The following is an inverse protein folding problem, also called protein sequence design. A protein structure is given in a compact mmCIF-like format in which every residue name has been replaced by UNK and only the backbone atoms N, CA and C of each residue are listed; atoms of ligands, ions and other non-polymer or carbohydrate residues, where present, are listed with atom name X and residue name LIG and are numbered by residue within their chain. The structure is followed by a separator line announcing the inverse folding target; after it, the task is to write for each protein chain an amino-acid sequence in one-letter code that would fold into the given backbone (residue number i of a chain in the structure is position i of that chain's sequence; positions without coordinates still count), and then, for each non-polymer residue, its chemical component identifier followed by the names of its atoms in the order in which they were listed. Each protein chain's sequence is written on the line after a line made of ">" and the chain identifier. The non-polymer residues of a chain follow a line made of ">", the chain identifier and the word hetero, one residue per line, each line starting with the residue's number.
data_IF_890455916730
#
_entry.id   IF_890455916730
#
_cell.length_a   1.000
_cell.length_b   1.000
_cell.length_c   1.000
_cell.angle_alpha   90.00
_cell.angle_beta   90.00
_cell.angle_gamma   90.00
#
_symmetry.space_group_name_H-M   'P 1'
#
loop_
_entity.id
_entity.type
_entity.pdbx_description
1 polymer ?
#
# COMPACT_ATOMS: atom_id res chain seq x y z
N UNK A 1 42.29 -39.69 12.70
CA UNK A 1 41.99 -40.02 11.54
C UNK A 1 40.95 -40.20 11.29
N UNK A 2 39.37 -39.24 11.56
CA UNK A 2 39.66 -37.85 10.17
C UNK A 2 39.07 -36.22 11.72
N UNK A 3 40.12 -35.61 11.83
CA UNK A 3 39.46 -34.37 11.51
C UNK A 3 38.57 -33.89 10.05
N UNK A 4 37.16 -33.58 10.94
CA UNK A 4 36.38 -32.64 9.92
C UNK A 4 36.77 -31.37 10.36
N UNK A 5 37.54 -30.65 9.50
CA UNK A 5 37.51 -29.20 9.79
C UNK A 5 36.61 -28.61 8.63
N UNK A 6 35.86 -28.14 9.15
CA UNK A 6 34.68 -26.98 8.69
C UNK A 6 34.70 -25.64 8.53
N UNK A 7 35.73 -25.90 7.60
CA UNK A 7 36.30 -24.71 6.82
C UNK A 7 35.38 -23.89 6.26
N UNK A 8 35.30 -22.93 7.03
CA UNK A 8 34.85 -21.18 6.17
C UNK A 8 34.30 -21.07 4.90
N UNK A 9 32.88 -21.75 5.03
CA UNK A 9 32.36 -21.51 3.76
C UNK A 9 31.01 -20.88 3.76
N UNK A 10 30.50 -20.07 4.79
CA UNK A 10 29.86 -18.80 3.85
C UNK A 10 29.76 -17.34 3.87
N UNK A 11 30.61 -17.27 3.01
CA UNK A 11 31.02 -16.05 2.67
C UNK A 11 29.03 -15.08 2.53
N UNK A 12 28.63 -14.16 3.68
CA UNK A 12 27.42 -13.85 2.87
C UNK A 12 27.91 -12.54 1.69
N UNK A 13 28.06 -13.07 0.52
CA UNK A 13 28.31 -12.67 -0.81
C UNK A 13 27.16 -12.70 -1.64
N UNK A 14 26.50 -13.71 -1.61
CA UNK A 14 25.31 -13.25 -2.33
C UNK A 14 24.09 -12.46 -1.98
N UNK A 15 23.92 -11.26 -1.30
CA UNK A 15 22.46 -10.53 -1.40
C UNK A 15 22.86 -10.15 -2.92
N UNK A 16 22.12 -10.89 -3.65
CA UNK A 16 21.57 -10.39 -4.74
C UNK A 16 20.37 -9.44 -4.78
N UNK A 17 21.07 -8.55 -5.64
CA UNK A 17 20.19 -7.13 -5.34
C UNK A 17 18.70 -7.56 -6.42
N UNK A 18 18.31 -7.26 -6.33
CA UNK A 18 16.69 -7.43 -6.88
C UNK A 18 16.92 -6.47 -7.82
N UNK A 19 17.45 -7.03 -9.48
CA UNK A 19 17.77 -6.27 -10.33
C UNK A 19 16.68 -5.28 -11.07
N UNK A 20 17.61 -3.92 -10.83
CA UNK A 20 16.40 -2.81 -11.47
C UNK A 20 16.25 -3.69 -12.96
N UNK A 21 16.84 -4.90 -13.62
CA UNK A 21 16.37 -5.44 -14.89
C UNK A 21 14.69 -5.84 -14.71
N UNK A 22 14.43 -6.06 -13.75
CA UNK A 22 13.38 -6.82 -13.95
C UNK A 22 11.80 -6.07 -14.47
N UNK A 23 11.86 -4.03 -14.51
CA UNK A 23 11.31 -3.52 -14.78
C UNK A 23 10.93 -3.13 -16.58
N UNK A 24 12.69 -3.81 -16.82
CA UNK A 24 12.31 -3.45 -17.93
C UNK A 24 12.16 -4.70 -19.10
N UNK A 25 11.88 -6.06 -18.25
CA UNK A 25 11.27 -6.97 -18.77
C UNK A 25 10.06 -7.12 -19.07
N UNK A 26 8.96 -6.45 -18.31
CA UNK A 26 7.64 -6.54 -17.86
C UNK A 26 7.07 -5.16 -19.20
N UNK A 27 7.98 -4.00 -19.35
CA UNK A 27 7.80 -3.71 -20.40
C UNK A 27 7.34 -4.02 -21.66
N UNK A 28 8.72 -4.93 -21.96
CA UNK A 28 8.73 -5.92 -23.08
C UNK A 28 7.70 -6.63 -23.25
N UNK A 29 7.15 -7.36 -22.13
CA UNK A 29 6.45 -8.33 -22.05
C UNK A 29 4.83 -7.80 -22.11
N UNK A 30 4.82 -6.33 -22.00
CA UNK A 30 3.43 -5.56 -21.98
C UNK A 30 3.28 -5.72 -23.49
N UNK A 31 4.62 -5.01 -24.43
CA UNK A 31 4.42 -5.24 -25.44
C UNK A 31 4.16 -6.44 -26.36
N UNK A 32 4.08 -7.70 -25.93
CA UNK A 32 4.54 -8.74 -26.64
C UNK A 32 2.42 -9.34 -26.74
N UNK A 33 2.23 -8.88 -25.75
CA UNK A 33 0.64 -9.07 -25.98
C UNK A 33 -0.23 -8.36 -26.41
N UNK A 34 -0.98 -8.60 -27.53
CA UNK A 34 -2.22 -7.70 -28.57
C UNK A 34 -3.26 -6.63 -27.72
N UNK A 35 -3.41 -8.10 -26.58
CA UNK A 35 -4.30 -7.47 -26.01
C UNK A 35 -3.95 -6.04 -25.14
N UNK A 36 -3.18 -6.18 -24.09
CA UNK A 36 -2.62 -4.91 -23.36
C UNK A 36 -2.12 -3.78 -24.43
N UNK A 37 -1.57 -4.18 -25.78
CA UNK A 37 -1.37 -3.22 -26.61
C UNK A 37 -2.58 -1.95 -27.13
N UNK A 38 -3.56 -2.60 -27.38
CA UNK A 38 -5.23 -2.72 -27.40
C UNK A 38 -5.93 -1.44 -26.23
N UNK A 39 -5.37 -2.29 -25.12
CA UNK A 39 -5.75 -1.47 -23.63
C UNK A 39 -5.12 -0.17 -23.36
N UNK A 40 -3.95 -0.10 -24.05
CA UNK A 40 -3.06 1.32 -24.00
C UNK A 40 -3.41 1.68 -24.60
N UNK A 41 -3.65 1.54 -25.92
CA UNK A 41 -3.83 2.66 -27.18
C UNK A 41 -5.26 3.24 -26.94
N UNK A 42 -6.39 2.51 -26.47
CA UNK A 42 -7.77 3.36 -26.14
C UNK A 42 -7.39 4.04 -25.18
N UNK A 43 -6.77 3.93 -23.82
CA UNK A 43 -6.30 4.48 -22.84
C UNK A 43 -5.75 5.56 -23.26
N UNK A 44 -4.63 5.83 -24.12
CA UNK A 44 -3.81 6.68 -24.68
C UNK A 44 -5.10 7.77 -25.68
N UNK A 45 -5.74 7.01 -26.11
CA UNK A 45 -6.92 7.82 -27.03
C UNK A 45 -7.65 8.71 -26.18
N UNK A 46 -8.39 8.02 -24.98
CA UNK A 46 -9.28 9.19 -24.17
C UNK A 46 -8.43 10.01 -23.19
N UNK A 47 -7.01 9.81 -23.50
CA UNK A 47 -6.97 11.00 -22.42
C UNK A 47 -6.07 11.62 -23.48
N UNK A 48 -5.64 11.49 -25.20
CA UNK A 48 -5.64 12.31 -26.25
C UNK A 48 -7.14 13.85 -26.38
N UNK A 49 -8.08 12.75 -26.31
CA UNK A 49 -9.24 13.02 -26.24
C UNK A 49 -9.69 14.43 -25.29
N UNK A 50 -9.63 14.38 -23.86
CA UNK A 50 -9.59 14.62 -22.81
C UNK A 50 -8.34 15.95 -22.54
N UNK A 51 -7.52 15.77 -23.25
CA UNK A 51 -6.52 16.90 -23.06
C UNK A 51 -6.30 17.92 -24.17
N UNK A 52 -6.88 17.39 -25.34
CA UNK A 52 -6.92 18.26 -26.75
C UNK A 52 -8.07 18.44 -27.73
N UNK A 53 -8.89 18.72 -27.11
CA UNK A 53 -10.60 18.43 -27.70
C UNK A 53 -10.69 19.08 -28.71
N UNK A 54 -10.07 20.52 -28.62
CA UNK A 54 -10.09 21.35 -29.64
C UNK A 54 -9.08 20.84 -30.98
N UNK A 55 -8.31 20.00 -31.27
CA UNK A 55 -7.67 19.28 -31.38
C UNK A 55 -8.64 18.20 -32.68
N UNK A 56 -9.37 17.60 -32.01
CA UNK A 56 -10.39 16.51 -32.66
C UNK A 56 -11.61 16.65 -33.21
N UNK A 57 -11.98 17.96 -32.62
CA UNK A 57 -13.41 18.54 -33.06
C UNK A 57 -13.14 19.96 -32.86
N UNK A 58 -13.97 20.56 -34.69
CA UNK A 58 -13.71 21.98 -34.90
C UNK A 58 -15.29 21.91 -34.77
N UNK A 59 -16.36 21.46 -34.76
CA UNK A 59 -17.55 21.78 -34.67
C UNK A 59 -17.85 22.07 -32.61
N UNK A 60 -18.39 23.30 -32.58
CA UNK A 60 -18.83 23.62 -30.99
C UNK A 60 -20.33 22.79 -30.51
N UNK A 61 -19.67 21.88 -29.36
CA UNK A 61 -20.81 20.79 -28.62
C UNK A 61 -21.95 21.47 -28.43
N UNK A 62 -22.30 22.75 -27.77
CA UNK A 62 -22.78 23.40 -27.39
C UNK A 62 -24.14 23.98 -28.50
N UNK A 63 -23.78 24.40 -29.55
CA UNK A 63 -24.67 24.80 -30.98
C UNK A 63 -25.20 23.47 -31.87
N UNK A 64 -26.32 23.75 -31.97
CA UNK A 64 -27.26 22.75 -32.89
C UNK A 64 -27.91 23.41 -34.00
N UNK A 65 -27.83 22.94 -35.15
CA UNK A 65 -28.29 23.20 -36.55
C UNK A 65 -29.67 22.79 -36.62
N UNK A 66 -30.78 23.35 -37.66
CA UNK A 66 -31.61 22.84 -37.74
C UNK A 66 -31.81 21.29 -38.01
N UNK A 67 -30.88 20.66 -38.53
CA UNK A 67 -30.49 19.07 -38.57
C UNK A 67 -30.76 18.43 -38.03
N UNK A 68 -31.89 18.35 -36.90
CA UNK A 68 -32.11 17.28 -36.07
C UNK A 68 -32.06 15.56 -36.47
N UNK A 69 -31.37 14.89 -35.77
CA UNK A 69 -31.68 13.15 -36.01
C UNK A 69 -30.99 12.74 -37.10
N UNK A 70 -30.12 13.58 -37.29
CA UNK A 70 -29.35 13.05 -38.83
C UNK A 70 -28.64 11.48 -38.31
N UNK A 71 -28.66 10.61 -39.41
CA UNK A 71 -27.90 9.33 -39.23
C UNK A 71 -26.13 10.03 -39.22
N UNK A 72 -25.45 9.08 -39.21
CA UNK A 72 -23.85 9.45 -39.25
C UNK A 72 -23.65 9.44 -40.42
N UNK A 73 -23.25 10.67 -41.16
CA UNK A 73 -22.75 10.96 -42.83
C UNK A 73 -22.37 12.21 -42.16
N UNK A 74 -20.57 12.28 -42.99
CA UNK A 74 -20.09 13.30 -43.39
C UNK A 74 -19.54 14.09 -42.22
N UNK A 75 -19.46 15.11 -42.46
CA UNK A 75 -19.63 16.23 -41.10
C UNK A 75 -19.77 15.86 -39.84
N UNK A 76 -20.94 14.88 -39.62
CA UNK A 76 -21.33 14.45 -38.31
C UNK A 76 -20.85 12.83 -37.86
N UNK A 77 -19.90 12.52 -37.62
CA UNK A 77 -19.31 11.02 -37.59
C UNK A 77 -20.03 10.37 -36.90
N UNK A 78 -20.74 10.99 -35.30
CA UNK A 78 -21.89 10.01 -34.55
C UNK A 78 -23.18 10.64 -34.95
N UNK A 79 -24.11 10.98 -35.76
CA UNK A 79 -25.01 11.92 -36.48
C UNK A 79 -25.42 12.95 -34.93
N UNK A 80 -26.58 13.64 -35.28
CA UNK A 80 -26.84 14.95 -34.20
C UNK A 80 -28.01 14.16 -33.50
N UNK A 81 -27.95 14.96 -31.94
CA UNK A 81 -29.17 14.59 -31.54
C UNK A 81 -30.20 15.20 -31.52
N UNK A 82 -31.67 15.33 -31.04
CA UNK A 82 -32.54 15.92 -30.42
C UNK A 82 -32.74 17.18 -31.00
N UNK A 83 -31.63 17.99 -30.31
CA UNK A 83 -31.55 19.48 -30.06
C UNK A 83 -30.57 19.74 -31.26
N UNK A 84 -30.43 18.57 -32.68
CA UNK A 84 -29.34 19.41 -33.72
C UNK A 84 -27.84 19.48 -33.30
N UNK A 85 -27.62 19.04 -32.19
CA UNK A 85 -25.99 19.10 -31.87
C UNK A 85 -25.57 17.84 -32.46
N UNK A 86 -23.93 18.18 -33.13
CA UNK A 86 -23.52 17.02 -33.09
C UNK A 86 -22.80 16.04 -31.75
N UNK A 87 -23.28 14.81 -32.20
CA UNK A 87 -22.53 13.86 -31.17
C UNK A 87 -20.96 13.41 -30.84
N UNK A 88 -20.30 13.34 -31.83
CA UNK A 88 -18.83 13.12 -31.72
C UNK A 88 -17.84 14.21 -30.90
N UNK A 89 -18.13 15.93 -30.81
CA UNK A 89 -18.28 16.54 -30.26
C UNK A 89 -18.47 16.60 -28.72
N UNK A 90 -19.75 16.23 -28.73
CA UNK A 90 -20.07 16.13 -27.31
C UNK A 90 -19.59 14.94 -26.28
N UNK A 91 -19.33 13.95 -27.11
CA UNK A 91 -18.33 12.80 -26.71
C UNK A 91 -17.06 13.63 -26.28
N UNK A 92 -16.11 14.21 -27.51
CA UNK A 92 -15.19 14.60 -26.78
C UNK A 92 -14.64 15.82 -25.76
N UNK A 93 -15.74 16.35 -26.09
CA UNK A 93 -15.55 17.11 -25.00
C UNK A 93 -16.26 16.89 -23.69
N UNK A 94 -17.29 15.87 -23.58
CA UNK A 94 -17.32 15.41 -22.59
C UNK A 94 -16.59 14.36 -21.70
N UNK A 95 -15.68 13.93 -22.29
CA UNK A 95 -14.50 13.24 -21.76
C UNK A 95 -13.65 14.21 -21.15
N UNK A 96 -13.34 15.46 -21.82
CA UNK A 96 -12.54 16.39 -21.07
C UNK A 96 -12.97 16.40 -19.46
N UNK A 97 -14.32 17.25 -19.68
CA UNK A 97 -14.98 17.63 -17.90
C UNK A 97 -15.25 15.90 -17.12
N UNK A 98 -15.19 14.72 -17.83
CA UNK A 98 -15.21 13.48 -16.97
C UNK A 98 -13.79 13.42 -16.38
N UNK A 99 -12.69 13.69 -16.88
CA UNK A 99 -11.51 13.23 -16.41
C UNK A 99 -11.00 14.33 -15.82
N UNK A 100 -11.42 15.93 -15.84
CA UNK A 100 -11.00 16.78 -14.83
C UNK A 100 -12.07 15.85 -13.68
N UNK A 101 -12.83 15.90 -13.80
CA UNK A 101 -13.92 15.78 -12.49
C UNK A 101 -12.71 15.16 -11.75
N UNK A 102 -12.92 13.01 -12.08
CA UNK A 102 -12.13 12.48 -11.96
C UNK A 102 -10.98 12.72 -10.69
N UNK A 103 -9.84 13.37 -11.60
CA UNK A 103 -8.72 14.05 -11.29
C UNK A 103 -8.84 14.39 -9.76
N UNK A 104 -10.08 15.29 -9.60
CA UNK A 104 -10.16 16.58 -8.75
C UNK A 104 -10.55 15.45 -7.24
N UNK A 105 -12.05 14.47 -7.61
CA UNK A 105 -12.54 13.10 -7.00
C UNK A 105 -11.06 12.67 -6.53
N UNK A 106 -10.40 11.91 -7.15
CA UNK A 106 -9.60 10.81 -6.76
C UNK A 106 -8.76 11.86 -5.80
N UNK A 107 -8.29 12.94 -6.12
CA UNK A 107 -7.05 13.61 -5.30
C UNK A 107 -7.24 14.10 -3.83
N UNK A 108 -8.96 14.73 -3.72
CA UNK A 108 -9.63 14.69 -2.99
C UNK A 108 -9.93 13.82 -1.90
N UNK A 109 -10.08 12.48 -2.14
CA UNK A 109 -10.24 11.10 -1.50
C UNK A 109 -8.83 10.51 -1.20
N UNK A 110 -8.31 10.41 -2.04
CA UNK A 110 -6.92 9.93 -1.83
C UNK A 110 -6.23 10.95 -0.62
N UNK A 111 -6.24 12.39 -0.68
CA UNK A 111 -5.86 13.22 0.26
C UNK A 111 -5.84 12.82 1.81
N UNK A 112 -7.20 13.43 1.47
CA UNK A 112 -8.35 13.39 2.72
C UNK A 112 -8.26 11.78 3.38
N UNK A 113 -8.56 10.87 2.74
CA UNK A 113 -8.36 9.31 2.69
C UNK A 113 -7.58 8.72 3.42
N UNK A 114 -5.93 8.99 2.68
CA UNK A 114 -4.45 8.83 3.28
C UNK A 114 -4.12 9.21 4.38
N UNK A 115 -4.51 10.72 4.56
CA UNK A 115 -4.01 11.05 5.92
C UNK A 115 -4.97 10.71 6.92
N UNK A 116 -6.10 10.24 7.06
CA UNK A 116 -6.65 9.71 8.00
C UNK A 116 -6.16 8.01 8.26
N UNK A 117 -6.41 7.63 7.23
CA UNK A 117 -5.40 6.36 7.13
C UNK A 117 -4.40 6.00 7.87
N UNK A 118 -3.69 7.23 7.42
CA UNK A 118 -1.81 7.25 8.09
C UNK A 118 -1.82 7.63 9.56
N UNK A 119 -3.00 8.16 10.29
CA UNK A 119 -3.30 8.50 11.55
C UNK A 119 -3.33 7.64 11.68
N UNK A 120 -4.75 7.26 11.78
CA UNK A 120 -4.83 5.47 12.14
C UNK A 120 -3.98 4.41 12.33
N UNK A 121 -3.32 4.19 11.17
CA UNK A 121 -2.41 2.86 11.13
C UNK A 121 -1.21 3.67 11.82
N UNK A 122 -1.17 4.89 12.33
CA UNK A 122 0.21 5.05 13.38
C UNK A 122 0.44 5.36 14.80
N UNK A 123 -1.39 6.09 15.22
CA UNK A 123 -1.30 5.96 16.41
C UNK A 123 -1.74 4.72 17.50
N UNK A 124 -2.68 3.87 16.12
CA UNK A 124 -3.15 2.72 17.00
C UNK A 124 -4.03 3.02 18.06
N UNK A 125 -4.75 1.95 18.58
CA UNK A 125 -5.56 2.20 19.91
C UNK A 125 -6.62 2.47 19.47
N UNK A 126 -7.41 4.04 20.85
CA UNK A 126 -8.26 4.08 20.57
C UNK A 126 -8.65 5.39 19.65
N UNK A 127 -7.43 5.88 18.78
CA UNK A 127 -7.78 7.04 18.04
C UNK A 127 -8.28 6.66 16.52
N UNK A 128 -7.23 5.12 16.40
CA UNK A 128 -7.67 4.03 15.14
C UNK A 128 -9.03 3.30 15.31
N UNK A 129 -9.51 2.88 16.28
CA UNK A 129 -10.56 2.74 16.86
C UNK A 129 -11.84 3.78 16.40
N UNK A 130 -12.05 5.17 16.99
CA UNK A 130 -12.81 6.21 16.38
C UNK A 130 -12.62 6.30 14.95
N UNK A 131 -11.37 6.48 14.61
CA UNK A 131 -11.43 7.02 13.06
C UNK A 131 -11.89 5.37 12.31
N UNK A 132 -11.69 4.23 12.60
CA UNK A 132 -12.40 3.90 11.77
C UNK A 132 -13.86 3.21 11.97
N UNK A 133 -14.27 3.66 13.36
CA UNK A 133 -15.41 3.75 13.63
C UNK A 133 -16.70 5.22 12.74
N UNK A 134 -15.51 5.69 12.51
CA UNK A 134 -16.60 7.03 11.44
C UNK A 134 -16.70 6.80 10.23
N UNK A 135 -15.32 5.97 9.85
CA UNK A 135 -14.93 5.24 8.24
C UNK A 135 -15.91 4.41 7.79
N UNK A 136 -16.64 3.11 8.61
CA UNK A 136 -17.68 2.44 9.10
C UNK A 136 -18.87 2.91 8.74
N UNK A 137 -19.13 3.98 9.57
CA UNK A 137 -20.41 4.53 9.35
C UNK A 137 -20.67 5.13 7.72
N UNK A 138 -19.40 5.67 7.60
CA UNK A 138 -19.55 6.41 6.05
C UNK A 138 -19.73 5.18 4.72
N UNK A 139 -19.37 4.45 5.39
CA UNK A 139 -19.52 2.96 4.57
C UNK A 139 -20.75 1.76 4.73
N UNK A 140 -21.38 2.59 5.90
CA UNK A 140 -22.68 2.26 5.73
C UNK A 140 -23.57 2.56 4.87
N UNK A 141 -23.83 3.70 4.51
CA UNK A 141 -24.39 4.56 3.64
C UNK A 141 -23.44 4.33 2.39
N UNK A 142 -24.34 3.99 1.17
CA UNK A 142 -24.32 4.27 -0.06
C UNK A 142 -23.77 5.51 -0.79
N UNK A 143 -22.35 5.60 -1.05
CA UNK A 143 -21.51 6.37 -1.87
C UNK A 143 -22.11 7.36 -2.29
N UNK A 144 -23.31 6.96 -3.04
CA UNK A 144 -24.08 7.65 -4.10
C UNK A 144 -25.13 8.91 -3.17
N UNK A 145 -26.01 7.98 -2.07
CA UNK A 145 -26.48 9.35 -1.31
C UNK A 145 -25.45 10.24 -0.58
N UNK A 146 -24.33 10.18 -0.38
CA UNK A 146 -22.96 10.78 0.45
C UNK A 146 -23.12 12.02 -0.82
N UNK A 147 -23.02 11.48 -1.91
CA UNK A 147 -22.41 12.57 -2.65
C UNK A 147 -23.85 13.66 -3.44
N UNK A 148 -25.15 13.02 -3.52
CA UNK A 148 -26.11 13.75 -3.92
C UNK A 148 -26.49 14.57 -2.75
N UNK A 149 -26.63 14.15 -1.23
CA UNK A 149 -26.84 15.35 -0.31
C UNK A 149 -25.98 16.52 -0.54
N UNK A 150 -24.12 15.98 -0.45
CA UNK A 150 -23.51 17.32 -0.65
C UNK A 150 -23.37 17.74 -2.07
N UNK A 151 -23.80 17.67 -3.39
CA UNK A 151 -24.31 18.50 -3.91
C UNK A 151 -25.47 19.09 -4.29
N UNK A 152 -26.55 18.49 -3.61
CA UNK A 152 -27.50 19.37 -3.31
C UNK A 152 -27.10 20.67 -2.50
N UNK A 153 -26.67 20.72 -1.57
CA UNK A 153 -26.20 21.80 -0.54
C UNK A 153 -25.12 22.70 -1.29
N UNK A 154 -23.80 22.03 -2.13
CA UNK A 154 -23.03 22.50 -3.21
C UNK A 154 -23.33 23.50 -3.90
N UNK A 155 -24.61 22.55 -4.90
CA UNK A 155 -24.84 23.44 -5.94
C UNK A 155 -24.42 22.53 -7.57
N UNK A 156 -24.94 22.85 -8.45
CA UNK A 156 -24.32 21.93 -9.93
C UNK A 156 -23.37 22.21 -10.54
N UNK A 157 -22.13 21.70 -10.33
CA UNK A 157 -21.14 22.07 -11.16
C UNK A 157 -19.86 20.98 -11.09
N UNK A 158 -19.66 20.80 -12.30
CA UNK A 158 -18.56 19.66 -12.42
C UNK A 158 -17.45 19.69 -11.42
N UNK A 159 -17.06 20.79 -10.73
CA UNK A 159 -16.07 20.83 -9.79
C UNK A 159 -16.60 20.40 -8.19
N UNK A 160 -18.04 21.00 -8.03
CA UNK A 160 -18.66 20.53 -6.59
C UNK A 160 -19.30 18.84 -6.64
N UNK A 161 -19.81 18.72 -8.21
CA UNK A 161 -19.75 16.99 -7.85
C UNK A 161 -18.51 16.30 -8.16
N UNK A 162 -17.46 16.88 -8.45
CA UNK A 162 -16.17 15.81 -8.01
C UNK A 162 -15.53 16.53 -6.78
N UNK A 163 -15.59 17.32 -6.02
CA UNK A 163 -15.73 17.63 -4.39
C UNK A 163 -16.25 16.11 -3.80
N UNK A 164 -17.82 16.22 -3.89
CA UNK A 164 -18.74 15.20 -3.35
C UNK A 164 -18.37 13.71 -3.50
N UNK A 165 -17.85 13.37 -4.46
CA UNK A 165 -17.45 12.07 -5.15
C UNK A 165 -16.57 11.56 -4.17
N UNK A 166 -15.59 12.67 -4.23
CA UNK A 166 -14.35 12.32 -3.67
C UNK A 166 -14.49 12.49 -2.18
N UNK A 167 -15.12 13.03 -1.52
CA UNK A 167 -15.56 13.08 0.09
C UNK A 167 -15.86 11.62 0.03
N UNK A 168 -17.13 11.13 -0.30
CA UNK A 168 -17.52 9.82 -0.97
C UNK A 168 -16.71 9.10 -0.62
N UNK A 169 -15.56 8.71 -1.35
CA UNK A 169 -14.25 8.05 -1.31
C UNK A 169 -13.22 8.06 -0.23
N UNK A 170 -13.54 8.63 -0.04
CA UNK A 170 -12.37 9.09 2.11
C UNK A 170 -12.05 7.65 2.24
N UNK A 171 -13.16 6.75 2.53
CA UNK A 171 -13.29 5.83 3.55
C UNK A 171 -12.64 4.72 2.94
N UNK A 172 -12.42 4.38 1.65
CA UNK A 172 -11.99 3.28 0.69
C UNK A 172 -10.68 3.87 0.61
N UNK A 173 -9.69 4.95 0.57
CA UNK A 173 -8.73 5.27 0.87
C UNK A 173 -8.07 5.07 2.49
N UNK A 174 -8.62 5.35 2.88
CA UNK A 174 -8.39 5.42 4.46
C UNK A 174 -7.94 4.05 4.84
N UNK A 175 -9.30 3.05 4.40
CA UNK A 175 -8.57 1.26 4.29
C UNK A 175 -7.40 1.35 3.89
N UNK A 176 -7.39 1.14 2.74
CA UNK A 176 -6.23 0.89 1.92
C UNK A 176 -5.05 1.07 2.71
N UNK A 177 -4.77 2.38 3.18
CA UNK A 177 -3.75 3.34 3.70
C UNK A 177 -3.35 2.68 5.21
N UNK A 178 -4.52 2.77 5.62
CA UNK A 178 -4.27 1.88 6.98
C UNK A 178 -3.92 0.22 7.23
N UNK A 179 -4.50 0.07 6.25
CA UNK A 179 -3.81 -1.28 5.81
C UNK A 179 -2.44 -1.92 5.59
N UNK A 180 -1.68 -0.45 4.51
CA UNK A 180 -0.01 -0.51 4.24
C UNK A 180 0.49 0.11 5.23
N UNK A 181 -0.02 0.65 6.56
CA UNK A 181 0.61 0.97 7.51
C UNK A 181 1.02 -0.39 8.64
N UNK A 182 0.12 -0.91 9.02
CA UNK A 182 0.07 -2.01 9.28
C UNK A 182 0.89 -2.87 8.92
N UNK A 183 0.69 -3.58 7.39
CA UNK A 183 1.74 -4.03 6.76
C UNK A 183 3.43 -3.86 6.89
N UNK A 184 3.69 -2.55 6.78
CA UNK A 184 4.82 -1.93 7.17
C UNK A 184 5.29 -2.19 8.88
N UNK A 185 4.47 -1.87 9.52
CA UNK A 185 4.87 -2.22 10.84
C UNK A 185 4.91 -3.57 11.35
N UNK A 186 4.56 -5.14 10.83
CA UNK A 186 4.30 -6.17 11.03
C UNK A 186 5.82 -6.49 10.01
N UNK A 187 7.10 -6.14 9.57
CA UNK A 187 7.77 -6.13 8.55
C UNK A 187 9.17 -6.77 8.86
N UNK A 188 9.48 -7.73 9.12
CA UNK A 188 11.22 -8.61 9.51
C UNK A 188 11.83 -7.80 9.40
N UNK A 189 12.27 -6.67 8.29
CA UNK A 189 13.84 -5.80 8.58
C UNK A 189 13.58 -4.47 9.72
N UNK A 190 11.81 -5.08 10.53
CA UNK A 190 12.05 -3.78 11.56
C UNK A 190 12.87 -4.66 12.84
N UNK A 191 12.40 -5.84 12.32
CA UNK A 191 12.53 -6.92 13.45
C UNK A 191 14.60 -7.10 13.78
N UNK A 192 15.03 -7.02 12.68
CA UNK A 192 16.62 -7.73 12.39
C UNK A 192 17.33 -6.21 12.96
N UNK A 193 16.59 -5.23 12.36
CA UNK A 193 17.57 -4.11 12.49
C UNK A 193 17.61 -3.79 14.08
N UNK A 194 16.38 -4.02 15.08
CA UNK A 194 16.48 -4.15 16.34
C UNK A 194 17.50 -4.71 16.77
N UNK A 195 17.42 -6.13 16.60
CA UNK A 195 18.39 -7.25 16.90
C UNK A 195 19.79 -6.90 16.33
N UNK A 196 20.17 -5.93 15.10
CA UNK A 196 21.49 -5.56 14.79
C UNK A 196 21.91 -4.32 16.04
N UNK A 197 21.07 -3.25 15.86
CA UNK A 197 21.72 -2.25 16.95
C UNK A 197 21.78 -2.97 18.24
N UNK A 198 21.12 -3.76 18.82
CA UNK A 198 21.37 -4.36 20.24
C UNK A 198 22.91 -5.29 19.94
N UNK A 199 23.00 -5.81 18.90
CA UNK A 199 24.24 -6.96 18.46
C UNK A 199 25.45 -5.80 18.24
N UNK A 200 25.39 -4.20 17.63
CA UNK A 200 26.60 -3.62 17.32
C UNK A 200 26.79 -3.07 18.87
N UNK A 201 26.96 -2.78 19.81
CA UNK A 201 28.08 -2.92 21.10
C UNK A 201 27.85 -0.85 21.03
N UNK A 202 26.36 -0.21 20.77
CA UNK A 202 26.47 1.34 21.36
C UNK A 202 26.44 1.34 23.09
N UNK A 203 27.47 1.50 23.24
CA UNK A 203 27.62 1.11 24.80
C UNK A 203 27.01 1.81 25.63
N UNK A 204 25.54 1.50 26.00
CA UNK A 204 24.54 1.34 27.09
C UNK A 204 23.54 0.64 26.15
N UNK A 205 23.65 -0.56 26.31
CA UNK A 205 22.32 -2.25 26.90
C UNK A 205 21.87 -1.55 28.13
N UNK A 206 20.90 -1.01 28.94
CA UNK A 206 20.01 -1.31 29.96
C UNK A 206 19.76 -2.67 29.72
N UNK A 207 19.83 -3.61 31.30
CA UNK A 207 19.76 -4.88 31.28
C UNK A 207 18.17 -5.06 31.51
N UNK A 208 17.01 -3.76 31.16
CA UNK A 208 15.82 -4.05 31.79
C UNK A 208 14.52 -4.34 30.18
N UNK A 209 15.67 -4.53 29.46
CA UNK A 209 15.04 -5.36 28.18
C UNK A 209 14.82 -7.10 27.93
N UNK A 210 15.20 -7.60 28.63
CA UNK A 210 15.09 -9.28 29.29
C UNK A 210 14.21 -9.38 30.24
N UNK A 211 13.24 -8.30 30.89
CA UNK A 211 12.38 -8.64 32.07
C UNK A 211 10.57 -8.76 31.66
N UNK A 212 10.81 -7.98 30.58
CA UNK A 212 9.23 -7.05 30.45
C UNK A 212 8.35 -7.75 29.48
N UNK A 213 8.78 -9.25 28.44
CA UNK A 213 7.58 -10.06 28.12
C UNK A 213 7.34 -11.08 28.97
N UNK A 214 6.84 -10.65 30.29
CA UNK A 214 5.76 -11.43 31.33
C UNK A 214 4.69 -10.30 31.76
N UNK A 215 3.86 -9.90 31.13
CA UNK A 215 2.58 -9.36 32.12
C UNK A 215 1.74 -9.13 30.99
N UNK A 216 0.66 -9.67 30.86
CA UNK A 216 -0.59 -9.63 30.51
C UNK A 216 -1.33 -8.73 31.50
N UNK A 217 -1.72 -7.90 31.16
CA UNK A 217 -2.37 -6.83 32.35
C UNK A 217 -3.13 -5.85 31.18
N UNK A 218 -4.40 -5.77 31.33
CA UNK A 218 -5.42 -4.58 31.43
C UNK A 218 -4.91 -3.48 32.12
N UNK A 219 -4.72 -2.28 31.56
CA UNK A 219 -5.41 -0.78 32.19
C UNK A 219 -4.68 0.40 31.67
N UNK A 220 -5.84 0.98 31.25
CA UNK A 220 -5.84 2.85 31.61
C UNK A 220 -4.57 3.55 31.01
N UNK A 221 -4.81 4.48 29.86
CA UNK A 221 -4.82 5.73 29.78
C UNK A 221 -3.24 6.32 29.75
N UNK A 222 -2.58 6.50 29.19
CA UNK A 222 -1.50 7.37 28.82
C UNK A 222 -2.38 8.33 27.23
N UNK A 223 -2.05 9.59 27.79
CA UNK A 223 -2.11 11.37 27.07
C UNK A 223 -1.10 11.12 26.59
N UNK A 224 -1.26 11.07 24.86
CA UNK A 224 -0.20 11.00 24.07
C UNK A 224 -0.72 11.72 23.38
N UNK A 225 0.01 13.05 23.42
CA UNK A 225 -0.14 14.62 23.17
C UNK A 225 -1.11 14.77 21.51
N UNK A 226 -2.36 15.47 21.43
CA UNK A 226 -2.90 14.83 19.94
C UNK A 226 -2.18 15.99 19.30
N UNK A 227 -1.28 16.87 19.01
CA UNK A 227 -1.14 17.76 18.21
C UNK A 227 -0.07 18.63 17.89
N UNK A 228 1.27 17.47 17.76
CA UNK A 228 2.45 17.75 17.01
C UNK A 228 2.77 17.04 15.52
N UNK A 229 2.10 17.29 15.07
CA UNK A 229 2.15 16.84 13.04
C UNK A 229 2.99 18.24 12.85
N UNK A 230 3.10 19.44 13.35
CA UNK A 230 4.29 20.65 12.40
C UNK A 230 5.09 19.86 12.64
N UNK A 231 5.85 19.85 14.09
CA UNK A 231 7.40 19.44 14.05
C UNK A 231 8.00 18.63 13.06
N UNK A 232 7.08 17.68 13.52
CA UNK A 232 7.50 16.02 12.63
C UNK A 232 8.39 15.98 11.23
N UNK A 233 6.91 16.58 10.53
CA UNK A 233 7.37 16.81 9.09
C UNK A 233 8.63 17.67 8.76
N UNK A 234 9.00 18.33 9.28
CA UNK A 234 10.44 19.44 9.19
C UNK A 234 11.96 17.96 9.27
N UNK A 235 11.51 17.29 9.94
CA UNK A 235 12.62 16.28 10.13
C UNK A 235 12.41 15.45 9.01
N UNK A 236 11.63 14.76 8.47
CA UNK A 236 12.52 14.36 7.12
C UNK A 236 11.93 14.67 6.38
N UNK A 237 11.91 15.93 5.98
CA UNK A 237 12.86 16.87 4.51
C UNK A 237 14.49 17.16 4.70
N UNK A 238 15.29 16.60 6.28
CA UNK A 238 16.44 17.01 6.62
C UNK A 238 17.59 16.03 6.72
N UNK A 239 17.01 14.60 6.45
CA UNK A 239 17.79 14.21 5.97
C UNK A 239 18.90 14.12 4.51
N UNK A 240 19.76 14.62 4.74
CA UNK A 240 20.86 14.59 3.68
C UNK A 240 21.28 13.40 2.93
N UNK A 241 21.02 12.88 1.61
CA UNK A 241 21.75 12.19 0.99
C UNK A 241 23.33 12.52 0.59
N UNK A 242 24.08 12.06 1.60
CA UNK A 242 25.63 12.13 1.34
C UNK A 242 26.82 12.39 2.07
N UNK A 243 26.97 11.49 3.06
CA UNK A 243 28.08 11.34 4.22
C UNK A 243 28.94 10.31 3.81
N UNK A 244 29.70 10.04 2.85
CA UNK A 244 31.03 9.25 2.16
C UNK A 244 31.68 8.78 3.26
N UNK A 245 31.34 7.41 3.78
CA UNK A 245 32.35 6.51 4.73
C UNK A 245 33.75 6.81 3.91
N UNK A 246 34.88 7.83 4.61
CA UNK A 246 36.08 7.33 4.46
C UNK A 246 36.75 6.10 4.91
N UNK A 247 38.08 5.81 4.13
CA UNK A 247 38.42 4.31 4.37
C UNK A 247 38.72 4.47 6.15
N UNK A 248 38.12 3.23 6.57
CA UNK A 248 39.02 2.98 8.16
C UNK A 248 40.17 2.11 8.11
N UNK A 249 41.00 2.76 8.57
CA UNK A 249 42.43 1.84 8.54
C UNK A 249 42.62 0.14 9.05
N UNK A 250 43.24 0.25 8.48
CA UNK A 250 43.81 -1.43 8.70
C UNK A 250 44.79 -1.42 9.80
N UNK A 251 44.89 -1.16 11.37
CA UNK A 251 46.29 -1.38 11.95
C UNK A 251 45.47 -2.43 12.66
N UNK A 252 46.24 -3.30 12.83
CA UNK A 252 46.13 -4.79 13.52
C UNK A 252 46.03 -4.46 15.15
N UNK A 253 45.22 -5.45 15.69
CA UNK A 253 45.33 -5.80 16.92
C UNK A 253 45.64 -7.17 17.10
N UNK A 254 46.48 -7.88 17.88
CA UNK A 254 46.99 -8.56 18.10
C UNK A 254 46.03 -9.54 19.23
N UNK A 255 45.85 -10.50 18.84
CA UNK A 255 45.14 -11.93 19.66
C UNK A 255 46.13 -12.05 21.12
N UNK A 256 45.89 -12.53 21.88
CA UNK A 256 46.87 -13.02 22.97
C UNK A 256 46.22 -14.29 22.99
N UNK A 257 47.10 -15.31 22.69
CA UNK A 257 47.25 -16.65 23.33
C UNK A 257 47.13 -17.38 24.59
N UNK A 258 45.68 -17.54 25.19
CA UNK A 258 46.03 -18.26 26.60
C UNK A 258 44.71 -18.81 26.45
N UNK A 259 43.83 -20.31 26.73
CA UNK A 259 44.99 -21.59 27.50
C UNK A 259 43.84 -22.32 27.70
N UNK A 260 44.36 -24.09 27.18
CA UNK A 260 43.58 -25.00 27.73
C UNK A 260 43.04 -25.26 28.43
N UNK A 261 41.50 -25.39 29.27
CA UNK A 261 41.20 -26.70 29.95
C UNK A 261 40.73 -27.30 29.61
N UNK A 262 40.66 -28.43 29.95
CA UNK A 262 39.87 -29.36 29.45
C UNK A 262 38.97 -30.39 30.21
N UNK A 263 37.21 -30.17 29.75
CA UNK A 263 36.27 -31.41 31.06
C UNK A 263 35.89 -32.57 30.25
N UNK A 264 36.17 -33.58 30.39
CA UNK A 264 35.84 -34.54 30.24
C UNK A 264 34.26 -34.89 31.00
N UNK A 265 33.17 -35.54 30.17
CA UNK A 265 32.35 -36.09 30.97
C UNK A 265 31.50 -36.54 30.05
N UNK A 266 31.48 -38.10 30.11
CA UNK A 266 30.86 -39.20 29.71
C UNK A 266 29.73 -39.50 29.84
N UNK A 267 28.73 -40.00 29.18
CA UNK A 267 27.53 -40.91 29.66
C UNK A 267 26.09 -40.22 29.45
N UNK A 268 25.35 -40.48 28.74
CA UNK A 268 24.74 -41.75 28.66
C UNK A 268 23.27 -41.55 27.71
N UNK A 269 22.93 -42.59 27.11
CA UNK A 269 21.21 -43.32 26.36
C UNK A 269 20.71 -43.11 25.32
N UNK A 270 21.91 -44.21 24.82
CA UNK A 270 20.18 -44.42 23.44
C UNK A 270 18.95 -45.22 23.89
N UNK A 271 18.07 -44.92 23.58
CA UNK A 271 16.70 -45.03 23.93
C UNK A 271 15.81 -45.02 22.83
N UNK A 272 15.84 -45.79 21.64
CA UNK A 272 14.73 -46.34 20.74
C UNK A 272 13.36 -47.08 21.38
N UNK A 273 12.29 -46.50 20.92
CA UNK A 273 11.21 -47.47 21.03
C UNK A 273 9.89 -46.28 20.46
N UNK A 274 9.32 -46.87 19.36
CA UNK A 274 8.24 -47.38 18.91
C UNK A 274 7.44 -48.05 20.20
N UNK A 275 6.05 -47.63 19.27
CA UNK A 275 4.83 -48.30 19.44
C UNK A 275 3.70 -48.43 20.91
N UNK A 276 3.14 -47.30 20.70
CA UNK A 276 1.85 -47.85 21.28
C UNK A 276 0.62 -47.15 20.83
N UNK A 277 0.16 -48.29 19.31
CA UNK A 277 -1.35 -48.18 19.03
C UNK A 277 -2.24 -48.95 20.35
N UNK A 278 -3.50 -48.89 20.43
CA UNK A 278 -4.36 -49.79 21.33
C UNK A 278 -5.16 -48.85 22.26
N UNK A 279 -5.84 -48.18 22.41
CA UNK A 279 -7.48 -48.44 22.51
C UNK A 279 -8.15 -47.58 23.24
N UNK A 280 -9.81 -47.72 22.39
CA UNK A 280 -10.55 -46.93 22.55
C UNK A 280 -11.56 -46.71 21.58
N UNK A 281 -11.89 -47.43 20.58
CA UNK A 281 -13.38 -48.15 21.06
C UNK A 281 -14.06 -47.52 21.21
N UNK A 282 -15.49 -47.24 20.83
CA UNK A 282 -16.70 -47.18 21.48
C UNK A 282 -17.25 -45.67 20.42
N UNK A 283 -17.37 -46.08 18.87
CA UNK A 283 -19.29 -46.72 18.43
C UNK A 283 -20.40 -46.68 19.25
N UNK A 284 -21.22 -45.26 18.15
CA UNK A 284 -22.57 -44.94 18.29
C UNK A 284 -22.52 -43.87 17.28
N UNK A 285 -23.06 -44.34 15.99
CA UNK A 285 -24.35 -44.57 15.27
C UNK A 285 -25.51 -44.45 15.77
N UNK A 286 -25.85 -43.37 15.58
CA UNK A 286 -27.24 -43.29 14.74
C UNK A 286 -27.61 -42.06 14.40
N UNK A 287 -28.95 -42.26 12.71
CA UNK A 287 -30.34 -41.25 12.65
C UNK A 287 -29.57 -39.78 12.09
N UNK A 288 -29.88 -39.31 10.89
CA UNK A 288 -30.45 -40.21 9.75
C UNK A 288 -32.13 -38.99 9.69
N UNK A 289 -32.19 -38.29 8.41
CA UNK A 289 -33.26 -37.25 8.08
C UNK A 289 -33.38 -36.46 9.28
N UNK A 290 -33.38 -34.84 8.52
CA UNK A 290 -34.44 -34.31 7.11
C UNK A 290 -33.51 -33.63 6.51
#
# INVERSE_FOLDING_TARGET
>A
MTHHDFTSQDSPASLARPGLTRATGLARRALTRPFLQLSWAIAALLLLAAFVPGRITVNDPLFGELDRLLPPVGDHLFGTDNFGRDLFARVVFGAQETVKAVIIAVLVGLLLGSTLGLVAGWYGGLADDAIMQLVDVLLSVPTLMIALAIIAVLGFGTVNLAIAVGIGSVASFARVMRGEILRRRAADWIEASAFCAVASGADRAPAQCLRSHRGSGHDRGRLVDPFDFGAQLSGFWRARPGTRMGPADRHGARLPRHGLVGRDHSGAGSGNQRNRAQHHRGSIAERGAE
#
